data_IF_766776769092
#
_entry.id   IF_766776769092
#
_cell.length_a   1.000
_cell.length_b   1.000
_cell.length_c   1.000
_cell.angle_alpha   90.00
_cell.angle_beta   90.00
_cell.angle_gamma   90.00
#
_symmetry.space_group_name_H-M   'P 1'
#
loop_
_entity.id
_entity.type
_entity.pdbx_description
1 polymer ?
#
# COMPACT_ATOMS: atom_id res chain seq x y z
N UNK A 1 21.93 -29.65 7.60
CA UNK A 1 21.22 -29.43 6.29
C UNK A 1 20.06 -28.58 6.71
N UNK A 2 19.86 -27.59 5.78
CA UNK A 2 19.19 -26.48 5.69
C UNK A 2 17.81 -27.39 4.71
N UNK A 3 16.86 -27.28 5.47
CA UNK A 3 15.53 -27.58 4.83
C UNK A 3 14.62 -26.33 4.27
N UNK A 4 15.21 -26.68 3.52
CA UNK A 4 14.80 -25.60 2.37
C UNK A 4 13.30 -25.80 2.06
N UNK A 5 12.58 -25.85 2.40
CA UNK A 5 10.84 -26.79 2.13
C UNK A 5 10.83 -25.35 0.69
N UNK A 6 9.70 -26.01 -0.22
CA UNK A 6 9.62 -24.91 -1.19
C UNK A 6 9.45 -23.98 -1.12
N UNK A 7 10.08 -23.07 -2.17
CA UNK A 7 9.82 -21.64 -1.64
C UNK A 7 8.14 -21.42 -2.25
N UNK A 8 7.67 -20.46 -1.29
CA UNK A 8 6.16 -20.16 -1.16
C UNK A 8 5.47 -19.24 -2.57
N UNK A 9 5.02 -19.62 -2.89
CA UNK A 9 4.64 -18.80 -4.56
C UNK A 9 3.38 -17.64 -3.75
N UNK A 10 4.06 -16.16 -4.02
CA UNK A 10 3.66 -14.95 -4.15
C UNK A 10 2.50 -14.45 -5.01
N UNK A 11 1.34 -13.82 -4.99
CA UNK A 11 0.10 -13.36 -5.66
C UNK A 11 -0.28 -12.13 -5.24
N UNK A 12 -0.54 -11.26 -6.17
CA UNK A 12 -1.27 -10.25 -5.67
C UNK A 12 -2.27 -9.82 -6.83
N UNK A 13 -3.54 -8.87 -6.11
CA UNK A 13 -4.66 -8.63 -7.09
C UNK A 13 -5.42 -7.41 -6.39
N UNK A 14 -6.77 -7.39 -6.68
CA UNK A 14 -7.45 -5.95 -5.96
C UNK A 14 -9.05 -6.79 -6.63
N UNK A 15 -9.77 -6.27 -5.20
CA UNK A 15 -11.52 -6.09 -5.60
C UNK A 15 -11.43 -4.62 -5.97
N UNK A 16 -11.57 -4.61 -7.58
CA UNK A 16 -11.62 -3.73 -8.22
C UNK A 16 -13.08 -3.08 -7.64
N UNK A 17 -13.71 -2.00 -7.29
CA UNK A 17 -15.50 -1.64 -7.41
C UNK A 17 -15.28 0.18 -8.18
N UNK A 18 -16.69 0.28 -7.89
CA UNK A 18 -17.30 1.71 -8.56
C UNK A 18 -18.62 1.63 -8.00
N UNK A 19 -18.71 2.87 -7.80
CA UNK A 19 -20.41 3.01 -7.31
C UNK A 19 -21.29 3.63 -8.38
N UNK A 20 -22.35 2.97 -8.25
CA UNK A 20 -23.36 3.49 -9.91
C UNK A 20 -24.69 3.78 -9.12
N UNK A 21 -25.41 4.50 -9.46
CA UNK A 21 -26.31 4.63 -9.73
C UNK A 21 -27.78 3.34 -8.87
N UNK A 22 -27.54 2.53 -9.29
CA UNK A 22 -28.01 1.15 -8.88
C UNK A 22 -27.20 0.54 -7.71
N UNK A 23 -26.56 0.88 -7.32
CA UNK A 23 -25.20 0.31 -6.58
C UNK A 23 -23.95 0.06 -6.60
N UNK A 24 -23.43 -0.86 -5.38
CA UNK A 24 -21.51 -1.19 -5.83
C UNK A 24 -21.91 -2.22 -7.10
N UNK A 25 -20.52 -1.99 -8.10
CA UNK A 25 -20.58 -3.06 -9.13
C UNK A 25 -18.86 -2.95 -8.63
N UNK A 26 -18.70 -4.57 -8.73
CA UNK A 26 -17.16 -5.35 -9.01
C UNK A 26 -17.03 -5.65 -10.09
N UNK A 27 -15.51 -5.35 -10.34
CA UNK A 27 -14.92 -6.09 -11.47
C UNK A 27 -14.61 -7.64 -11.62
N UNK A 28 -15.24 -8.98 -12.59
CA UNK A 28 -14.48 -9.60 -12.58
C UNK A 28 -13.88 -9.84 -14.13
N UNK A 29 -13.69 -10.99 -13.74
CA UNK A 29 -12.44 -11.88 -15.22
C UNK A 29 -12.98 -13.09 -15.61
N UNK A 30 -13.21 -12.91 -16.75
CA UNK A 30 -13.60 -14.74 -17.51
C UNK A 30 -11.73 -15.01 -18.05
N UNK A 31 -11.31 -16.12 -17.23
CA UNK A 31 -10.23 -16.36 -18.03
C UNK A 31 -10.35 -17.76 -19.20
N UNK A 32 -10.05 -17.52 -20.24
CA UNK A 32 -10.31 -17.85 -21.39
C UNK A 32 -9.48 -19.30 -21.37
N UNK A 33 -7.94 -19.91 -20.83
CA UNK A 33 -7.37 -20.72 -21.29
C UNK A 33 -8.22 -21.63 -19.37
N UNK A 34 -8.79 -21.54 -18.77
CA UNK A 34 -9.08 -22.25 -17.67
C UNK A 34 -10.48 -22.43 -17.56
N UNK A 35 -11.92 -21.53 -18.26
CA UNK A 35 -12.94 -21.71 -18.70
C UNK A 35 -13.93 -20.92 -16.81
N UNK A 36 -13.26 -19.88 -15.90
CA UNK A 36 -13.29 -20.12 -14.71
C UNK A 36 -13.35 -18.13 -14.27
N UNK A 37 -14.31 -17.72 -13.78
CA UNK A 37 -14.52 -16.14 -13.09
C UNK A 37 -13.46 -16.11 -12.12
N UNK A 38 -13.08 -15.30 -12.21
CA UNK A 38 -11.75 -14.87 -11.15
C UNK A 38 -12.17 -13.07 -10.42
N UNK A 39 -11.51 -12.90 -9.07
CA UNK A 39 -11.06 -11.62 -9.13
C UNK A 39 -9.69 -11.44 -9.55
N UNK A 40 -9.36 -10.22 -10.70
CA UNK A 40 -7.86 -10.00 -10.99
C UNK A 40 -6.87 -10.26 -10.15
N UNK A 41 -5.47 -10.73 -10.49
CA UNK A 41 -4.67 -11.32 -9.77
C UNK A 41 -3.38 -11.52 -10.71
N UNK A 42 -2.04 -11.73 -10.11
CA UNK A 42 -1.19 -12.82 -10.87
C UNK A 42 -0.09 -12.69 -9.96
N UNK A 43 0.93 -13.12 -10.12
CA UNK A 43 2.37 -13.81 -9.30
C UNK A 43 3.18 -12.47 -9.37
N UNK A 44 3.61 -12.59 -8.33
CA UNK A 44 4.59 -11.52 -7.72
C UNK A 44 5.80 -11.95 -8.34
N UNK A 45 6.69 -11.04 -9.53
CA UNK A 45 7.51 -11.54 -10.16
C UNK A 45 9.01 -11.08 -9.37
N UNK A 46 10.67 -11.76 -9.98
CA UNK A 46 11.44 -11.22 -9.35
C UNK A 46 11.47 -10.26 -8.90
N UNK A 47 12.21 -9.63 -7.97
CA UNK A 47 12.06 -7.77 -7.56
C UNK A 47 10.78 -7.09 -7.35
N UNK A 48 9.90 -7.71 -7.13
CA UNK A 48 8.42 -6.96 -7.02
C UNK A 48 8.22 -7.30 -5.48
N UNK A 49 7.23 -6.23 -4.85
CA UNK A 49 6.46 -6.52 -4.19
C UNK A 49 5.09 -6.71 -4.57
N UNK A 50 4.01 -7.42 -3.04
CA UNK A 50 3.01 -7.46 -3.77
C UNK A 50 1.91 -6.29 -3.74
N UNK A 51 2.00 -4.99 -3.49
CA UNK A 51 1.27 -3.87 -3.67
C UNK A 51 1.64 -3.66 -5.07
N UNK A 52 2.92 -3.69 -5.24
CA UNK A 52 3.40 -3.57 -7.16
C UNK A 52 2.78 -4.17 -7.77
N UNK A 53 2.96 -5.71 -7.09
CA UNK A 53 2.08 -6.46 -8.73
C UNK A 53 0.65 -6.25 -8.52
N UNK A 54 0.12 -5.99 -7.50
CA UNK A 54 -1.57 -6.19 -7.51
C UNK A 54 -1.55 -4.87 -8.64
N UNK A 55 -0.71 -3.98 -8.66
CA UNK A 55 -1.92 -2.95 -9.87
C UNK A 55 -1.08 -2.83 -10.69
N UNK A 56 0.25 -3.77 -11.36
CA UNK A 56 0.12 -3.72 -12.36
C UNK A 56 -0.25 -5.52 -12.84
N UNK A 57 -0.66 -6.44 -12.26
CA UNK A 57 -1.79 -6.95 -12.78
C UNK A 57 -2.90 -6.94 -13.23
N UNK A 58 -4.06 -5.32 -12.61
CA UNK A 58 -4.94 -5.57 -12.37
C UNK A 58 -4.60 -4.43 -13.95
N UNK A 59 -3.53 -3.94 -14.20
CA UNK A 59 -3.26 -3.13 -15.97
C UNK A 59 -3.10 -4.12 -16.61
N UNK A 60 -2.18 -5.17 -16.04
CA UNK A 60 -2.18 -6.25 -17.61
C UNK A 60 -3.72 -6.80 -17.81
N UNK A 61 -4.40 -7.69 -16.78
CA UNK A 61 -5.48 -8.36 -17.09
C UNK A 61 -6.46 -7.40 -17.30
N UNK A 62 -6.78 -6.27 -17.05
CA UNK A 62 -7.86 -5.23 -17.35
C UNK A 62 -7.90 -3.96 -18.04
N UNK A 63 -6.61 -3.72 -18.00
CA UNK A 63 -6.17 -2.24 -18.98
C UNK A 63 -6.49 -1.12 -17.70
N UNK A 64 -7.09 -1.14 -16.58
CA UNK A 64 -7.24 -0.68 -15.70
C UNK A 64 -6.22 0.27 -14.98
N UNK A 65 -5.63 1.56 -14.37
CA UNK A 65 -5.09 2.38 -13.81
C UNK A 65 -5.37 2.35 -12.51
N UNK A 66 -5.22 1.89 -11.57
CA UNK A 66 -5.74 2.04 -10.34
C UNK A 66 -4.98 2.32 -9.31
N UNK A 67 -5.34 2.67 -7.89
CA UNK A 67 -4.97 3.18 -6.70
C UNK A 67 -5.36 2.57 -5.64
N UNK A 68 -4.28 1.45 -4.77
CA UNK A 68 -4.92 0.36 -3.84
C UNK A 68 -5.46 1.41 -2.76
N UNK A 69 -6.53 1.20 -2.04
CA UNK A 69 -7.28 1.09 -0.68
C UNK A 69 -7.18 0.04 0.65
N UNK A 70 -7.89 -0.54 1.02
CA UNK A 70 -7.34 -0.98 2.31
C UNK A 70 -7.39 -2.98 1.72
N UNK A 71 -6.31 -3.03 2.33
CA UNK A 71 -6.24 -4.72 2.32
C UNK A 71 -7.22 -5.77 2.70
N UNK A 72 -7.84 -6.66 1.98
CA UNK A 72 -8.77 -7.18 2.19
C UNK A 72 -8.38 -8.56 2.46
N UNK A 73 -6.75 -9.01 3.07
CA UNK A 73 -6.01 -9.90 3.74
C UNK A 73 -5.94 -10.98 2.57
N UNK A 74 -5.28 -12.18 2.79
CA UNK A 74 -4.82 -12.87 1.90
C UNK A 74 -5.61 -14.07 1.58
N UNK A 75 -5.62 -14.91 0.79
CA UNK A 75 -6.04 -16.28 0.64
C UNK A 75 -4.68 -17.49 0.67
N UNK A 76 -4.68 -18.68 1.49
CA UNK A 76 -3.81 -19.45 0.56
C UNK A 76 -3.73 -20.87 0.74
N UNK A 77 -3.39 -21.46 -0.06
CA UNK A 77 -3.90 -22.83 -0.62
C UNK A 77 -2.38 -23.67 -1.00
N UNK A 78 -2.20 -25.34 -0.88
CA UNK A 78 -0.89 -25.84 -1.81
C UNK A 78 -1.14 -25.98 -3.18
N UNK A 79 -0.96 -25.81 -4.05
CA UNK A 79 -0.35 -25.85 -5.22
C UNK A 79 -0.31 -27.32 -5.66
N UNK A 80 -0.82 -28.38 -6.82
CA UNK A 80 0.18 -29.07 -7.42
C UNK A 80 1.41 -29.38 -7.38
N UNK A 81 1.90 -29.74 -6.67
CA UNK A 81 3.49 -30.34 -6.61
C UNK A 81 4.02 -29.83 -4.95
N UNK A 82 2.93 -29.62 -4.21
CA UNK A 82 3.18 -29.33 -2.35
C UNK A 82 3.79 -28.32 -2.57
N UNK A 83 3.61 -27.29 -3.10
CA UNK A 83 4.18 -25.72 -2.86
C UNK A 83 3.18 -24.61 -2.20
N UNK A 84 3.06 -23.88 -1.17
CA UNK A 84 2.11 -22.89 -0.57
C UNK A 84 2.44 -22.00 -1.33
N UNK A 85 0.54 -21.47 -1.80
CA UNK A 85 0.75 -19.99 -2.55
C UNK A 85 -0.11 -19.30 -1.29
N UNK A 86 0.23 -18.15 -1.59
CA UNK A 86 -0.60 -16.91 -0.64
C UNK A 86 -1.05 -16.09 -1.65
N UNK A 87 -1.91 -15.77 -1.78
CA UNK A 87 -2.38 -14.36 -2.40
C UNK A 87 -2.85 -13.27 -1.82
N UNK A 88 -2.30 -11.66 -1.94
CA UNK A 88 -2.70 -10.50 -1.46
C UNK A 88 -3.35 -9.92 -2.15
N UNK A 89 -4.90 -9.45 -1.17
CA UNK A 89 -5.47 -8.81 -1.73
C UNK A 89 -5.99 -7.64 -1.10
N UNK A 90 -6.27 -5.96 -1.95
CA UNK A 90 -7.07 -4.95 -1.74
C UNK A 90 -8.16 -4.48 -2.60
N UNK A 91 -8.56 -3.49 -1.85
CA UNK A 91 -9.94 -2.76 -2.36
C UNK A 91 -9.01 -1.65 -3.37
N UNK A 92 -9.75 -1.12 -4.57
CA UNK A 92 -9.71 -0.56 -5.47
C UNK A 92 -11.08 0.00 -6.04
N UNK A 93 -10.73 1.54 -5.83
CA UNK A 93 -12.19 2.23 -6.80
C UNK A 93 -11.60 2.53 -7.89
N UNK A 94 -12.27 2.36 -8.70
CA UNK A 94 -12.20 2.70 -10.44
C UNK A 94 -13.27 4.00 -10.34
N UNK A 95 -12.28 5.14 -10.67
CA UNK A 95 -13.18 6.04 -11.27
C UNK A 95 -13.51 5.84 -13.24
N UNK A 96 -14.49 6.73 -13.32
CA UNK A 96 -15.32 6.87 -14.85
C UNK A 96 -14.12 7.15 -15.71
N UNK A 97 -13.30 7.79 -15.48
CA UNK A 97 -12.12 8.03 -16.71
C UNK A 97 -10.85 7.46 -16.02
N UNK A 98 -10.71 5.76 -15.44
CA UNK A 98 -9.94 5.17 -15.09
C UNK A 98 -10.48 3.74 -16.30
N UNK A 99 -12.05 3.62 -16.38
CA UNK A 99 -12.50 3.18 -17.35
C UNK A 99 -12.44 3.35 -18.16
N UNK A 100 -12.75 4.87 -18.33
CA UNK A 100 -12.64 5.30 -20.15
C UNK A 100 -11.61 5.50 -20.68
N UNK A 101 -10.50 5.29 -19.99
CA UNK A 101 -8.91 5.13 -20.10
C UNK A 101 -8.36 3.87 -20.44
N UNK A 102 -9.73 2.84 -19.96
CA UNK A 102 -9.22 1.16 -19.56
C UNK A 102 -8.47 0.89 -21.35
N UNK A 103 -7.29 -0.12 -21.50
CA UNK A 103 -6.42 -0.37 -22.30
C UNK A 103 -6.83 -1.73 -23.00
N UNK A 104 -8.15 -2.71 -22.20
CA UNK A 104 -8.07 -3.56 -22.17
C UNK A 104 -8.16 -4.48 -23.68
N UNK A 105 -7.41 -5.59 -23.88
CA UNK A 105 -7.59 -6.26 -24.97
C UNK A 105 -8.02 -7.92 -24.78
N UNK A 106 -9.20 -8.26 -25.35
CA UNK A 106 -9.00 -9.64 -24.64
C UNK A 106 -8.10 -10.72 -25.42
N UNK A 107 -7.37 -11.60 -24.20
CA UNK A 107 -6.29 -12.84 -24.90
C UNK A 107 -6.65 -13.58 -24.35
N UNK A 108 -5.86 -14.68 -24.85
CA UNK A 108 -5.92 -16.12 -24.03
C UNK A 108 -6.22 -16.21 -22.50
N UNK A 109 -5.58 -15.24 -22.09
CA UNK A 109 -4.94 -15.48 -20.92
C UNK A 109 -6.60 -14.82 -20.19
N UNK A 110 -7.11 -13.40 -20.45
CA UNK A 110 -8.68 -13.25 -20.01
C UNK A 110 -9.33 -13.02 -21.34
N UNK A 111 -10.16 -13.53 -21.49
CA UNK A 111 -11.32 -13.69 -22.81
C UNK A 111 -12.12 -12.41 -22.55
N UNK A 112 -12.46 -11.67 -21.17
CA UNK A 112 -13.35 -10.39 -20.84
C UNK A 112 -13.48 -10.44 -19.41
N UNK A 113 -13.37 -9.22 -19.65
CA UNK A 113 -14.04 -8.62 -17.88
C UNK A 113 -15.59 -8.00 -17.77
N UNK A 114 -16.06 -7.99 -16.69
CA UNK A 114 -17.15 -7.79 -16.30
C UNK A 114 -17.76 -7.01 -14.92
N UNK A 115 -18.18 -6.21 -15.10
CA UNK A 115 -18.81 -5.03 -13.59
C UNK A 115 -20.25 -5.89 -13.46
N UNK A 116 -20.28 -6.48 -12.27
CA UNK A 116 -21.44 -7.01 -11.80
C UNK A 116 -21.36 -6.36 -10.49
N UNK A 117 -22.65 -6.32 -10.25
CA UNK A 117 -23.36 -6.21 -8.48
C UNK A 117 -22.62 -7.26 -7.76
N UNK A 118 -22.45 -6.64 -6.54
CA UNK A 118 -22.11 -7.88 -5.58
C UNK A 118 -22.42 -8.69 -5.14
N UNK A 119 -23.86 -9.34 -5.44
CA UNK A 119 -24.20 -10.53 -5.49
C UNK A 119 -23.99 -11.24 -6.41
N UNK A 120 -24.13 -10.56 -8.03
CA UNK A 120 -24.02 -11.24 -8.94
C UNK A 120 -22.32 -11.64 -9.10
N UNK A 121 -21.40 -10.39 -8.70
CA UNK A 121 -20.35 -11.56 -8.73
C UNK A 121 -20.12 -12.36 -7.83
N UNK A 122 -20.50 -12.66 -6.51
CA UNK A 122 -20.38 -13.46 -5.40
C UNK A 122 -20.97 -14.52 -6.21
N UNK A 123 -22.28 -14.96 -6.90
CA UNK A 123 -22.45 -16.07 -7.70
C UNK A 123 -22.03 -16.32 -8.80
N UNK A 124 -21.16 -15.37 -9.82
CA UNK A 124 -20.59 -15.77 -11.01
C UNK A 124 -19.17 -16.65 -10.37
N UNK A 125 -18.22 -16.08 -9.32
CA UNK A 125 -17.13 -16.54 -9.15
C UNK A 125 -16.78 -18.23 -8.54
N UNK A 126 -15.80 -18.47 -9.32
CA UNK A 126 -15.36 -20.31 -9.05
C UNK A 126 -15.03 -20.69 -8.61
N UNK A 127 -14.32 -19.88 -6.96
CA UNK A 127 -13.58 -20.34 -6.20
C UNK A 127 -14.55 -19.89 -4.85
N UNK A 128 -13.98 -20.64 -3.76
CA UNK A 128 -14.33 -20.50 -2.89
C UNK A 128 -13.45 -18.85 -2.29
N UNK A 129 -12.21 -19.33 -2.08
CA UNK A 129 -11.60 -18.14 -1.91
C UNK A 129 -11.57 -17.27 -2.33
N UNK A 130 -11.98 -16.70 -3.83
CA UNK A 130 -12.48 -15.46 -4.29
C UNK A 130 -14.18 -14.81 -3.62
N UNK A 131 -14.88 -15.74 -3.16
CA UNK A 131 -15.72 -15.37 -2.55
C UNK A 131 -15.90 -14.79 -0.92
N UNK A 132 -14.78 -15.73 -0.56
CA UNK A 132 -14.18 -15.15 1.02
C UNK A 132 -13.65 -13.66 0.71
N UNK A 133 -13.06 -13.50 -0.09
CA UNK A 133 -12.41 -12.21 -0.08
C UNK A 133 -13.59 -11.04 -0.68
N UNK A 134 -14.77 -11.44 -1.29
CA UNK A 134 -15.44 -10.39 -1.75
C UNK A 134 -16.62 -10.28 -0.65
N UNK A 135 -17.03 -11.37 0.15
CA UNK A 135 -17.17 -11.49 1.42
C UNK A 135 -17.04 -10.14 2.42
N UNK A 136 -15.42 -10.41 2.97
CA UNK A 136 -14.51 -9.22 3.36
C UNK A 136 -14.93 -7.94 2.79
N UNK A 137 -14.95 -7.69 1.73
CA UNK A 137 -15.15 -6.37 0.94
C UNK A 137 -16.99 -5.96 1.33
N UNK A 138 -17.50 -7.10 1.08
CA UNK A 138 -18.96 -6.90 1.46
C UNK A 138 -19.43 -6.43 2.58
N UNK A 139 -18.38 -6.52 3.83
CA UNK A 139 -18.51 -6.54 5.09
C UNK A 139 -18.14 -4.72 5.25
N UNK A 140 -16.91 -4.39 4.56
CA UNK A 140 -16.28 -3.17 4.61
C UNK A 140 -17.46 -2.32 4.08
N UNK A 141 -18.18 -2.89 2.84
CA UNK A 141 -19.12 -1.69 2.35
C UNK A 141 -20.27 -1.32 3.37
N UNK A 142 -20.78 -3.02 4.27
CA UNK A 142 -22.02 -2.30 4.59
C UNK A 142 -21.30 -1.67 5.64
N UNK A 143 -20.32 -1.48 6.54
CA UNK A 143 -19.99 -1.11 7.42
C UNK A 143 -19.16 0.74 6.99
N UNK A 144 -19.42 1.11 5.81
CA UNK A 144 -19.05 2.37 5.10
C UNK A 144 -17.96 2.67 5.54
N UNK A 145 -16.89 1.63 5.01
CA UNK A 145 -15.35 1.75 5.13
C UNK A 145 -15.14 1.12 3.90
N UNK A 146 -15.14 1.51 3.15
CA UNK A 146 -14.63 1.20 1.61
C UNK A 146 -13.85 1.64 0.92
N UNK A 147 -14.05 3.50 1.17
CA UNK A 147 -13.78 4.42 0.70
C UNK A 147 -12.49 5.03 2.04
N UNK A 148 -11.03 4.79 1.44
CA UNK A 148 -10.17 5.08 2.34
C UNK A 148 -9.04 5.94 1.81
N UNK A 149 -8.49 6.91 2.32
CA UNK A 149 -7.14 7.63 1.70
C UNK A 149 -5.99 6.77 2.74
N UNK A 150 -4.80 6.88 2.58
CA UNK A 150 -3.83 6.83 3.14
C UNK A 150 -2.92 7.79 3.95
N UNK A 151 -2.29 7.44 5.31
CA UNK A 151 -1.38 8.29 5.99
C UNK A 151 -0.34 6.55 5.67
N UNK A 152 0.75 7.16 4.60
CA UNK A 152 1.88 6.22 4.62
C UNK A 152 3.06 7.13 5.38
N UNK A 153 4.00 6.01 6.45
CA UNK A 153 4.73 6.24 6.58
C UNK A 153 6.27 6.00 6.63
N UNK A 154 7.30 6.58 6.31
CA UNK A 154 8.42 5.81 5.71
C UNK A 154 9.77 6.26 6.26
N UNK A 155 10.34 5.35 6.83
CA UNK A 155 11.63 5.06 7.46
C UNK A 155 12.74 5.90 6.14
N UNK A 156 13.59 6.29 6.53
CA UNK A 156 14.53 6.63 5.51
C UNK A 156 15.52 5.35 5.31
N UNK A 157 15.81 5.08 3.96
CA UNK A 157 17.49 4.02 3.98
C UNK A 157 18.43 3.92 4.85
N UNK A 158 19.02 3.07 4.75
CA UNK A 158 20.53 2.85 5.42
C UNK A 158 21.39 3.56 4.93
N UNK A 159 21.82 4.10 5.93
CA UNK A 159 22.81 5.39 5.81
C UNK A 159 23.74 5.04 6.56
N UNK A 160 24.88 6.52 6.60
CA UNK A 160 25.81 6.50 6.77
C UNK A 160 26.29 6.54 8.17
N UNK A 161 26.52 5.60 9.29
CA UNK A 161 26.79 5.35 10.57
C UNK A 161 27.33 6.72 11.03
N UNK A 162 26.46 7.47 12.37
CA UNK A 162 26.72 8.45 12.93
C UNK A 162 28.28 8.86 13.39
N UNK A 163 28.48 7.71 13.72
CA UNK A 163 29.98 7.80 14.35
C UNK A 163 31.02 8.05 13.23
N UNK A 164 30.70 7.45 11.73
CA UNK A 164 31.81 7.68 10.70
C UNK A 164 30.95 8.84 10.08
N UNK A 165 30.41 10.12 10.80
CA UNK A 165 30.31 11.60 9.45
C UNK A 165 30.84 12.55 10.62
N UNK A 166 31.80 13.52 9.78
CA UNK A 166 32.21 14.48 10.44
C UNK A 166 31.40 15.81 10.12
N UNK A 167 30.33 15.37 9.51
CA UNK A 167 29.23 16.58 9.74
C UNK A 167 28.04 16.22 10.55
N UNK A 168 27.09 17.77 10.55
CA UNK A 168 25.73 17.36 11.52
C UNK A 168 24.99 16.49 10.97
N UNK A 169 24.31 15.60 12.15
CA UNK A 169 23.67 14.39 11.75
C UNK A 169 22.51 14.60 10.56
N UNK A 170 22.22 15.56 10.26
CA UNK A 170 21.08 15.69 9.29
C UNK A 170 21.51 16.06 7.84
N UNK A 171 22.52 16.16 7.76
CA UNK A 171 23.38 16.28 6.57
C UNK A 171 24.20 14.49 5.99
N UNK A 172 24.35 13.54 6.65
CA UNK A 172 24.30 12.17 6.21
C UNK A 172 23.50 11.78 5.18
N UNK A 173 24.46 11.19 4.14
CA UNK A 173 23.76 10.96 2.99
C UNK A 173 23.19 9.14 3.45
N UNK A 174 22.67 8.22 2.34
CA UNK A 174 22.20 7.08 2.29
C UNK A 174 23.88 6.15 1.82
N UNK A 175 23.79 4.94 2.29
CA UNK A 175 24.91 4.55 1.61
C UNK A 175 24.44 3.95 0.45
N UNK A 176 25.47 2.74 -0.44
CA UNK A 176 25.08 2.22 -1.52
C UNK A 176 23.51 1.38 -1.66
N UNK A 177 23.59 0.91 -0.09
CA UNK A 177 22.98 -0.31 0.31
C UNK A 177 21.19 0.64 0.48
N UNK A 178 21.16 1.77 0.93
CA UNK A 178 20.32 2.76 1.16
C UNK A 178 19.70 3.17 -0.01
N UNK A 179 20.48 3.54 -1.19
CA UNK A 179 19.79 3.79 -2.38
C UNK A 179 19.29 2.94 -3.23
N UNK A 180 20.01 1.94 -3.34
CA UNK A 180 18.81 0.58 -3.76
C UNK A 180 17.51 0.23 -3.45
N UNK A 181 17.74 0.61 -1.66
CA UNK A 181 16.36 -0.21 -1.18
C UNK A 181 15.36 1.47 -1.16
N UNK A 182 15.79 2.41 -1.41
CA UNK A 182 15.03 3.55 -1.60
C UNK A 182 14.02 3.45 -3.25
N UNK A 183 15.11 3.15 -4.24
CA UNK A 183 14.26 2.50 -5.69
C UNK A 183 13.28 1.87 -5.32
N UNK A 184 13.63 0.58 -4.58
CA UNK A 184 13.11 -0.78 -4.53
C UNK A 184 11.87 -0.48 -3.65
N UNK A 185 12.02 0.59 -2.86
CA UNK A 185 10.40 0.54 -1.88
C UNK A 185 9.44 1.64 -2.77
N UNK A 186 10.05 2.80 -3.82
CA UNK A 186 9.25 3.68 -4.42
C UNK A 186 8.06 3.12 -5.28
N UNK A 187 8.05 1.70 -5.90
CA UNK A 187 7.06 1.08 -6.68
C UNK A 187 6.17 0.80 -5.83
N UNK A 188 6.20 0.67 -4.75
CA UNK A 188 5.29 -0.43 -3.45
C UNK A 188 4.51 1.10 -3.23
N UNK A 189 5.25 2.01 -2.64
CA UNK A 189 4.18 3.30 -2.23
C UNK A 189 4.07 3.78 -3.54
N UNK A 190 4.04 3.64 -4.65
CA UNK A 190 3.31 4.22 -5.90
C UNK A 190 2.03 3.97 -6.02
N UNK A 191 2.09 2.53 -5.53
CA UNK A 191 0.15 1.66 -5.37
C UNK A 191 -0.75 2.28 -5.23
N UNK A 192 -0.14 3.40 -4.10
CA UNK A 192 -1.21 4.15 -3.36
C UNK A 192 -1.46 5.16 -3.85
N UNK A 193 -1.04 5.87 -4.71
CA UNK A 193 -0.98 6.94 -5.47
C UNK A 193 -1.42 8.25 -4.75
N UNK A 194 -0.26 8.20 -3.79
CA UNK A 194 0.08 9.53 -2.55
C UNK A 194 -0.34 10.82 -3.54
N UNK A 195 -1.09 11.76 -2.97
CA UNK A 195 -1.24 13.26 -3.64
C UNK A 195 -0.30 14.19 -3.23
N UNK A 196 0.69 13.93 -1.72
CA UNK A 196 1.62 14.77 -0.86
C UNK A 196 2.23 13.77 -0.86
N UNK A 197 3.97 14.41 -0.76
CA UNK A 197 4.89 14.00 -0.18
C UNK A 197 5.81 15.08 0.95
N UNK A 198 6.01 14.42 1.66
CA UNK A 198 6.65 15.40 2.95
C UNK A 198 7.42 14.58 3.40
N UNK A 199 8.92 15.12 3.61
CA UNK A 199 10.15 14.68 4.43
C UNK A 199 9.89 15.31 5.51
N UNK A 200 11.35 14.92 6.32
CA UNK A 200 11.85 14.96 7.11
C UNK A 200 13.15 16.36 6.54
N UNK A 201 13.72 17.41 6.62
CA UNK A 201 14.95 17.90 5.77
C UNK A 201 16.37 17.58 6.04
N UNK A 202 16.35 16.02 6.33
CA UNK A 202 18.05 15.39 6.60
C UNK A 202 17.91 14.62 5.04
N UNK A 203 19.08 15.00 4.61
CA UNK A 203 19.89 14.25 3.43
C UNK A 203 19.12 12.79 2.91
N UNK A 204 19.73 11.83 3.88
CA UNK A 204 19.19 10.44 3.65
C UNK A 204 17.44 10.44 4.01
N UNK A 205 16.80 11.33 4.46
CA UNK A 205 15.26 11.41 4.37
C UNK A 205 14.77 11.71 2.43
N UNK A 206 15.54 12.87 2.25
CA UNK A 206 15.02 13.26 0.99
C UNK A 206 15.77 12.49 -0.11
N UNK A 207 17.02 11.61 0.22
CA UNK A 207 16.96 11.19 -0.88
C UNK A 207 16.76 9.76 -1.08
N UNK A 208 15.48 9.30 0.36
CA UNK A 208 14.78 8.13 0.21
C UNK A 208 13.63 8.40 -0.41
N UNK A 209 13.00 8.92 0.01
CA UNK A 209 11.43 9.79 -0.85
C UNK A 209 11.47 9.99 -2.46
N UNK A 210 13.04 9.92 -2.31
CA UNK A 210 13.08 11.14 -4.03
C UNK A 210 12.45 9.90 -5.23
N UNK A 211 12.70 8.59 -5.15
CA UNK A 211 12.56 7.98 -5.75
C UNK A 211 10.66 7.57 -6.25
N UNK A 212 10.45 7.58 -4.99
CA UNK A 212 8.64 8.03 -5.08
C UNK A 212 8.47 9.12 -5.84
N UNK A 213 8.58 10.22 -5.55
CA UNK A 213 8.65 11.80 -6.34
C UNK A 213 8.78 11.70 -7.69
N UNK A 214 10.21 10.89 -8.14
CA UNK A 214 10.23 10.91 -9.51
C UNK A 214 8.86 10.09 -10.17
N UNK A 215 8.56 8.66 -9.81
CA UNK A 215 7.71 8.19 -10.04
C UNK A 215 6.50 8.61 -10.18
N UNK A 216 5.66 9.52 -9.11
CA UNK A 216 4.48 10.31 -9.22
C UNK A 216 4.32 11.38 -9.54
N UNK A 217 5.36 12.38 -10.03
CA UNK A 217 5.81 13.35 -10.26
C UNK A 217 5.36 14.14 -9.48
N UNK A 218 5.42 14.07 -8.06
CA UNK A 218 5.04 14.96 -6.88
C UNK A 218 6.16 15.86 -6.46
N UNK A 219 6.10 17.01 -5.99
CA UNK A 219 7.12 17.72 -5.54
C UNK A 219 7.23 16.95 -3.85
N UNK A 220 9.14 17.23 -3.08
CA UNK A 220 9.49 16.66 -1.71
C UNK A 220 8.31 18.17 -1.34
N UNK A 221 7.67 18.36 -0.02
CA UNK A 221 7.74 19.42 0.85
C UNK A 221 8.41 19.01 2.20
N UNK A 222 9.55 20.03 2.19
CA UNK A 222 10.52 19.31 3.21
C UNK A 222 9.61 19.58 4.64
N UNK A 223 9.91 19.14 6.27
CA UNK A 223 8.92 19.74 6.71
C UNK A 223 10.38 19.83 7.82
N UNK A 224 10.98 20.76 8.99
CA UNK A 224 11.22 20.71 10.13
C UNK A 224 10.64 20.00 11.69
N UNK A 225 8.74 19.72 11.47
CA UNK A 225 8.38 19.64 12.30
C UNK A 225 7.99 17.72 12.33
N UNK A 226 8.84 17.25 11.72
CA UNK A 226 9.17 15.93 10.98
C UNK A 226 10.38 15.60 11.43
N UNK A 227 11.45 15.93 11.57
CA UNK A 227 12.67 15.29 11.52
C UNK A 227 13.31 15.80 13.04
N UNK A 228 14.81 14.51 12.62
CA UNK A 228 14.98 14.12 14.28
C UNK A 228 15.64 14.79 14.96
N UNK A 229 16.39 15.88 14.39
CA UNK A 229 16.86 16.90 14.75
C UNK A 229 15.85 18.05 15.55
N UNK A 230 14.81 18.15 15.83
CA UNK A 230 14.09 18.81 15.96
C UNK A 230 12.71 17.70 17.00
N UNK A 231 13.07 16.78 16.93
CA UNK A 231 12.18 15.71 17.93
C UNK A 231 13.33 15.50 19.01
N UNK A 232 14.47 15.84 19.11
CA UNK A 232 15.44 15.48 19.81
C UNK A 232 15.84 17.02 21.16
N UNK A 233 15.97 18.23 19.95
CA UNK A 233 15.88 19.66 20.90
C UNK A 233 14.46 19.51 21.20
N UNK A 234 13.33 18.75 21.83
CA UNK A 234 11.90 19.26 21.64
C UNK A 234 11.42 20.18 20.76
N UNK A 235 11.75 20.47 19.85
CA UNK A 235 10.94 21.41 18.67
C UNK A 235 9.96 21.05 18.05
N UNK A 236 9.68 19.14 18.02
CA UNK A 236 9.05 18.53 16.71
C UNK A 236 7.36 18.92 16.90
N UNK A 237 7.07 19.08 15.91
CA UNK A 237 5.54 19.43 15.50
C UNK A 237 4.94 18.24 14.94
N UNK A 238 5.06 16.98 15.51
CA UNK A 238 4.74 15.74 14.73
C UNK A 238 2.96 15.62 14.61
N UNK A 239 2.17 15.70 15.72
CA UNK A 239 1.04 16.54 16.17
C UNK A 239 0.59 17.66 14.69
N UNK A 240 1.12 18.73 14.20
CA UNK A 240 0.50 19.55 13.58
C UNK A 240 1.06 18.96 11.84
N UNK A 241 1.69 18.08 12.15
CA UNK A 241 1.64 17.91 10.64
C UNK A 241 0.97 16.44 10.08
N UNK A 242 0.79 15.59 11.33
CA UNK A 242 -0.20 14.98 11.04
C UNK A 242 -1.59 15.19 10.89
N UNK A 243 -2.38 16.07 12.15
CA UNK A 243 -3.81 16.81 11.70
C UNK A 243 -3.79 17.14 10.19
N UNK A 244 -2.69 18.17 10.27
CA UNK A 244 -2.66 18.73 8.82
C UNK A 244 -2.67 18.03 7.75
N UNK A 245 -2.36 16.58 7.36
CA UNK A 245 -2.80 15.25 6.62
C UNK A 245 -3.83 14.86 6.88
N UNK A 246 -4.55 14.92 7.96
CA UNK A 246 -5.81 14.25 7.95
C UNK A 246 -7.16 14.79 7.73
N UNK A 247 -6.71 16.42 8.37
CA UNK A 247 -7.77 17.23 7.68
C UNK A 247 -7.95 17.37 5.90
N UNK A 248 -6.67 17.07 5.67
CA UNK A 248 -7.31 17.49 3.71
C UNK A 248 -7.59 16.00 3.56
N UNK A 249 -7.66 14.60 4.16
CA UNK A 249 -8.45 13.55 3.61
C UNK A 249 -7.85 13.48 2.45
N UNK A 250 -6.23 13.49 1.77
CA UNK A 250 -5.71 13.15 0.82
C UNK A 250 -4.47 12.10 1.29
N UNK A 251 -4.18 11.17 0.26
CA UNK A 251 -3.17 10.47 0.28
C UNK A 251 -2.17 11.22 0.49
N UNK A 252 -0.97 10.71 1.54
CA UNK A 252 0.00 11.48 1.92
C UNK A 252 1.19 10.36 2.55
N UNK A 253 2.63 10.82 2.03
CA UNK A 253 3.56 9.70 2.29
C UNK A 253 4.28 11.08 3.55
N UNK A 254 4.82 10.54 4.62
CA UNK A 254 5.93 11.29 5.58
C UNK A 254 7.09 10.16 5.46
N UNK A 255 8.13 10.89 4.86
CA UNK A 255 9.62 10.17 5.33
C UNK A 255 10.29 10.57 6.60
N UNK A 256 10.28 9.70 7.63
CA UNK A 256 11.31 10.28 8.85
C UNK A 256 11.88 9.24 9.31
N UNK A 257 12.02 9.33 10.67
CA UNK A 257 13.41 8.62 11.30
C UNK A 257 12.60 7.71 12.14
N UNK A 258 13.63 6.62 12.96
CA UNK A 258 12.96 5.55 13.76
C UNK A 258 12.37 6.41 15.11
N UNK A 259 12.53 7.16 15.43
CA UNK A 259 12.53 7.62 16.66
C UNK A 259 11.03 8.61 16.45
N UNK A 260 11.10 9.17 15.68
CA UNK A 260 9.81 10.26 14.74
C UNK A 260 8.61 9.31 14.68
N UNK A 261 9.06 8.13 14.36
CA UNK A 261 8.00 7.32 13.07
C UNK A 261 6.41 7.01 14.66
N UNK A 262 6.66 6.23 15.85
CA UNK A 262 6.26 6.10 16.57
C UNK A 262 5.06 7.24 16.84
N UNK A 263 5.98 8.82 17.20
CA UNK A 263 4.76 9.61 16.74
C UNK A 263 4.08 10.05 16.31
N UNK A 264 4.48 9.66 15.08
CA UNK A 264 3.61 9.72 13.70
C UNK A 264 2.25 8.57 14.09
N UNK A 265 2.61 7.22 13.95
CA UNK A 265 1.77 6.55 14.64
C UNK A 265 0.66 7.02 15.74
N UNK A 266 1.18 7.11 16.58
CA UNK A 266 0.52 7.36 17.49
C UNK A 266 -0.32 8.45 17.59
N UNK A 267 0.01 9.70 17.11
CA UNK A 267 -0.73 10.85 16.83
C UNK A 267 -1.94 10.38 15.39
N UNK A 268 -1.66 10.24 14.50
CA UNK A 268 -2.60 9.22 13.87
C UNK A 268 -3.78 8.47 14.44
N UNK A 269 -3.29 7.16 15.32
CA UNK A 269 -4.09 6.72 16.12
C UNK A 269 -5.16 7.67 16.73
N UNK A 270 -4.35 8.43 17.41
CA UNK A 270 -5.42 9.39 19.01
C UNK A 270 -6.23 10.29 17.63
N UNK A 271 -6.14 10.76 16.62
CA UNK A 271 -6.92 11.39 15.94
C UNK A 271 -7.63 10.69 15.10
N UNK A 272 -7.73 9.30 15.03
CA UNK A 272 -8.69 8.61 14.40
C UNK A 272 -9.33 7.73 15.70
N UNK A 273 -9.19 8.05 16.62
CA UNK A 273 -9.74 7.29 17.81
C UNK A 273 -9.16 5.76 17.99
N UNK A 274 -8.35 5.53 17.45
CA UNK A 274 -7.71 4.34 17.15
C UNK A 274 -6.66 3.72 18.52
N UNK A 275 -7.05 2.43 19.17
CA UNK A 275 -6.13 2.06 20.34
C UNK A 275 -4.85 1.90 19.71
N UNK A 276 -4.03 2.58 20.78
CA UNK A 276 -2.21 2.06 20.24
C UNK A 276 -2.06 1.00 21.10
N UNK A 277 -2.34 -0.44 20.32
CA UNK A 277 -2.17 -1.40 20.85
C UNK A 277 -0.38 -1.91 20.84
N UNK A 278 -0.56 -3.32 20.91
CA UNK A 278 0.67 -4.07 20.65
C UNK A 278 0.78 -4.07 18.84
N UNK A 279 0.17 -4.29 18.08
CA UNK A 279 0.02 -4.29 16.71
C UNK A 279 0.35 -2.77 15.92
N UNK A 280 -0.27 -2.01 16.75
CA UNK A 280 0.09 -0.34 16.08
C UNK A 280 1.38 -0.47 15.90
N UNK A 281 1.66 0.08 17.78
CA UNK A 281 2.92 0.01 18.29
C UNK A 281 4.06 -0.47 16.97
N UNK A 282 4.32 -1.81 16.92
CA UNK A 282 4.83 -2.90 16.20
C UNK A 282 4.98 -2.15 14.67
N UNK A 283 3.80 -1.36 14.14
CA UNK A 283 3.73 -0.93 12.87
C UNK A 283 4.94 0.79 12.98
N UNK A 284 5.51 0.91 13.97
CA UNK A 284 6.49 1.81 13.93
C UNK A 284 7.64 1.65 14.27
N UNK A 285 7.96 0.38 14.26
CA UNK A 285 9.15 -0.11 14.48
C UNK A 285 9.78 -0.27 13.45
N UNK A 286 9.36 0.39 12.19
CA UNK A 286 10.30 0.12 10.96
C UNK A 286 11.49 -0.18 10.58
N UNK A 287 12.34 -1.02 10.07
CA UNK A 287 13.65 -1.49 9.66
C UNK A 287 13.64 -0.27 8.18
N UNK A 288 15.30 -0.16 8.15
CA UNK A 288 15.19 1.14 7.11
C UNK A 288 14.34 1.15 6.47
N UNK A 289 14.06 1.89 5.24
CA UNK A 289 13.34 1.77 4.35
C UNK A 289 11.90 1.33 4.20
N UNK A 290 11.66 0.46 5.20
CA UNK A 290 10.53 -0.05 5.18
C UNK A 290 9.31 1.14 5.65
N UNK A 291 8.30 0.53 5.16
CA UNK A 291 6.45 1.87 5.52
C UNK A 291 5.63 1.38 5.77
N UNK A 292 5.10 2.34 6.99
CA UNK A 292 3.50 1.32 6.94
C UNK A 292 2.54 2.38 6.45
N UNK A 293 1.46 1.58 5.85
CA UNK A 293 0.20 2.18 5.21
C UNK A 293 -0.94 2.74 6.44
N UNK A 294 -1.38 3.31 7.14
CA UNK A 294 -2.60 3.33 7.84
C UNK A 294 -4.07 4.31 6.83
N UNK A 295 -4.90 3.06 6.65
CA UNK A 295 -6.27 3.42 6.24
C UNK A 295 -6.85 4.21 6.98
N UNK A 296 -7.04 5.69 6.59
CA UNK A 296 -8.11 6.34 7.10
C UNK A 296 -9.61 6.53 6.47
N UNK A 297 -10.73 5.89 7.28
CA UNK A 297 -12.05 6.33 6.30
C UNK A 297 -12.09 7.58 6.05
N UNK A 298 -12.49 8.14 4.72
CA UNK A 298 -12.53 9.09 4.10
C UNK A 298 -14.48 9.68 4.63
N UNK A 299 -15.11 8.51 4.80
CA UNK A 299 -16.86 9.31 5.33
C UNK A 299 -16.70 9.41 6.78
N UNK A 300 -15.52 8.68 7.39
CA UNK A 300 -15.36 8.91 8.66
C UNK A 300 -14.05 8.87 9.33
N UNK A 301 -13.20 10.19 8.83
CA UNK A 301 -11.80 9.98 9.62
C UNK A 301 -11.40 10.49 10.88
N UNK A 302 -12.67 10.53 11.51
CA UNK A 302 -12.52 10.16 13.43
C UNK A 302 -12.68 8.93 13.56
N UNK A 303 -13.47 8.25 13.03
CA UNK A 303 -13.39 6.42 13.38
C UNK A 303 -12.00 5.79 13.04
N UNK A 304 -12.02 4.68 14.02
CA UNK A 304 -11.17 3.95 13.81
C UNK A 304 -10.02 3.37 12.65
N UNK A 305 -8.88 3.44 12.84
CA UNK A 305 -8.09 3.04 11.57
C UNK A 305 -8.73 1.71 10.58
N UNK A 306 -9.10 1.81 9.88
CA UNK A 306 -9.72 1.00 8.41
C UNK A 306 -9.12 -0.48 8.40
N UNK A 307 -7.61 -0.07 8.33
CA UNK A 307 -6.85 -0.90 8.57
C UNK A 307 -5.32 -0.59 8.84
N UNK A 308 -3.95 -1.44 8.88
CA UNK A 308 -2.85 -0.70 8.97
C UNK A 308 -1.90 -1.95 8.49
N UNK A 309 -0.94 -1.46 7.37
CA UNK A 309 -0.33 -2.50 6.75
C UNK A 309 1.08 -2.15 6.94
N UNK A 310 2.23 -3.03 7.24
CA UNK A 310 3.75 -2.76 6.97
C UNK A 310 4.66 -3.43 5.92
N UNK A 311 5.34 -2.93 5.39
CA UNK A 311 5.94 -3.31 3.74
C UNK A 311 7.42 -2.99 3.77
N UNK A 312 8.15 -3.69 3.51
CA UNK A 312 9.15 -3.49 2.90
C UNK A 312 10.25 -3.14 1.51
N UNK A 313 11.15 -2.98 1.16
CA UNK A 313 11.64 -2.88 0.24
C UNK A 313 11.69 -4.45 -0.55
N UNK A 314 11.66 -4.50 -1.97
CA UNK A 314 11.72 -5.52 -2.80
C UNK A 314 12.71 -6.08 -2.92
N UNK A 315 13.49 -7.70 -2.72
CA UNK A 315 15.45 -8.04 -2.76
C UNK A 315 15.05 -8.63 -3.79
N UNK A 316 16.05 -8.81 -4.70
CA UNK A 316 16.29 -9.78 -5.61
C UNK A 316 17.05 -10.74 -5.04
#
# INVERSE_FOLDING_TARGET
MTLTGPAVVQAAGAVCWRETPTGIELLVIHRGDHADVSIPKGKVDPGETPPQTAVREIAEETGLAIALGAPLGSTEYTMPGGREKIVHYWSAEVSDEAIAGSTFVPNKEVASVEWLSVKAARAALSYDLDRDVLDRFSARAKARTIRTFPIIVLRHGRAVPPASWDGPDATRPLLHRGLEQSRNVAPAIAAWAPEKLISSTAARCLATIEPVAVLTGLPVKQSTGISQDAWEDGGGRVHKAVRKRLAAGVSAVLCSHGPVIPEIIAETAALTNTPLDAPLRRAGMLSTSEFTVMHVSSEHPDAPLVAVETHGPAFL
#
